data_IF_836692904616
#
_entry.id   IF_836692904616
#
_cell.length_a   1.000
_cell.length_b   1.000
_cell.length_c   1.000
_cell.angle_alpha   90.00
_cell.angle_beta   90.00
_cell.angle_gamma   90.00
#
_symmetry.space_group_name_H-M   'P 1'
#
loop_
_entity.id
_entity.type
_entity.pdbx_description
1 polymer ?
#
# COMPACT_ATOMS: atom_id res chain seq x y z
N UNK A 1 -1.22 1.11 4.01
CA UNK A 1 -1.11 -0.64 4.38
C UNK A 1 -0.25 -1.62 4.70
N UNK A 2 0.99 -1.24 5.42
CA UNK A 2 1.97 -1.97 5.80
C UNK A 2 0.93 -3.24 7.05
N UNK A 3 0.22 -2.43 7.82
CA UNK A 3 -0.37 -3.63 8.71
C UNK A 3 -0.97 -5.29 7.67
N UNK A 4 -1.61 -4.66 6.74
CA UNK A 4 -2.57 -5.65 5.49
C UNK A 4 -1.40 -6.38 4.80
N UNK A 5 -0.25 -5.78 4.27
CA UNK A 5 0.69 -6.56 3.61
C UNK A 5 1.67 -7.51 4.77
N UNK A 6 1.65 -7.23 5.69
CA UNK A 6 2.44 -8.11 7.00
C UNK A 6 1.19 -9.53 6.73
N UNK A 7 0.53 -9.21 7.44
CA UNK A 7 -0.74 -10.14 7.49
C UNK A 7 -0.52 -11.44 6.09
N UNK A 8 -0.89 -10.53 4.89
CA UNK A 8 -0.88 -11.31 3.69
C UNK A 8 0.48 -12.18 3.39
N UNK A 9 1.21 -11.43 3.79
CA UNK A 9 2.62 -12.25 3.62
C UNK A 9 3.16 -13.52 4.85
N UNK A 10 2.22 -13.51 5.92
CA UNK A 10 2.21 -14.63 6.76
C UNK A 10 0.90 -15.72 6.39
N UNK A 11 0.01 -15.22 5.90
CA UNK A 11 -1.03 -16.52 5.79
C UNK A 11 -0.02 -17.48 5.00
N UNK A 12 -0.78 -18.98 5.03
CA UNK A 12 0.04 -20.23 4.80
C UNK A 12 -0.94 -19.90 3.09
N UNK A 13 0.43 -20.54 2.45
CA UNK A 13 0.15 -20.83 1.05
C UNK A 13 -0.43 -22.35 1.02
N UNK A 14 -0.25 -23.39 1.31
CA UNK A 14 -0.62 -24.48 1.59
C UNK A 14 0.04 -25.29 0.25
N UNK A 15 1.37 -25.24 0.07
CA UNK A 15 2.40 -25.89 -0.74
C UNK A 15 2.52 -25.16 -1.94
N UNK A 16 1.67 -23.82 -2.47
CA UNK A 16 1.34 -23.05 -3.58
C UNK A 16 2.51 -22.29 -3.57
N UNK A 17 3.40 -22.06 -4.83
CA UNK A 17 4.42 -20.80 -5.40
C UNK A 17 3.38 -20.06 -5.43
N UNK A 18 3.11 -18.92 -4.60
CA UNK A 18 2.74 -17.61 -4.99
C UNK A 18 3.44 -16.44 -5.33
N UNK A 19 3.15 -16.10 -6.41
CA UNK A 19 4.10 -13.99 -6.51
C UNK A 19 3.53 -13.64 -5.55
N UNK A 20 4.35 -12.65 -5.09
CA UNK A 20 4.14 -11.60 -4.49
C UNK A 20 2.91 -10.88 -4.83
N UNK A 21 2.64 -10.14 -6.21
CA UNK A 21 1.63 -9.13 -6.97
C UNK A 21 1.40 -9.93 -8.06
N UNK A 22 0.38 -9.95 -8.59
CA UNK A 22 -0.14 -10.22 -10.03
C UNK A 22 -1.33 -10.06 -10.55
N UNK A 23 -1.61 -9.76 -11.79
CA UNK A 23 -3.14 -9.35 -12.28
C UNK A 23 -3.70 -10.54 -12.04
N UNK A 24 -5.24 -10.65 -12.20
CA UNK A 24 -5.83 -11.61 -12.18
C UNK A 24 -5.84 -12.16 -13.56
N UNK A 25 -5.52 -11.78 -14.61
CA UNK A 25 -5.22 -12.62 -15.47
C UNK A 25 -4.17 -13.71 -15.82
N UNK A 26 -3.20 -12.96 -15.03
CA UNK A 26 -2.00 -14.23 -15.52
C UNK A 26 -2.26 -15.14 -14.45
N UNK A 27 -3.08 -15.48 -13.73
CA UNK A 27 -3.81 -16.70 -13.02
C UNK A 27 -5.34 -17.17 -13.44
N UNK A 28 -5.27 -18.52 -13.86
CA UNK A 28 -6.09 -19.42 -14.86
C UNK A 28 -7.55 -19.00 -14.29
N UNK A 29 -7.97 -19.98 -13.45
CA UNK A 29 -8.89 -19.91 -12.81
C UNK A 29 -9.16 -18.55 -11.69
N UNK A 30 -8.93 -18.23 -11.44
CA UNK A 30 -8.81 -16.82 -10.84
C UNK A 30 -10.05 -16.62 -9.59
N UNK A 31 -11.28 -17.15 -10.00
CA UNK A 31 -12.35 -17.64 -9.17
C UNK A 31 -12.09 -18.35 -7.51
N UNK A 32 -11.97 -19.49 -8.28
CA UNK A 32 -11.11 -20.92 -7.37
C UNK A 32 -10.06 -20.84 -7.01
N UNK A 33 -9.05 -20.28 -7.98
CA UNK A 33 -7.75 -20.78 -7.22
C UNK A 33 -7.21 -19.90 -6.69
N UNK A 34 -7.83 -19.37 -5.66
CA UNK A 34 -7.12 -18.30 -4.80
C UNK A 34 -6.87 -17.97 -3.47
N UNK A 35 -7.19 -19.67 -2.93
CA UNK A 35 -7.73 -20.24 -1.81
C UNK A 35 -8.90 -19.24 -0.97
N UNK A 36 -10.14 -18.59 -1.42
CA UNK A 36 -11.29 -17.45 -1.23
C UNK A 36 -11.97 -19.18 -1.85
N UNK A 37 -13.29 -18.50 -1.18
CA UNK A 37 -14.50 -18.96 -1.94
C UNK A 37 -14.79 -18.15 -2.93
N UNK A 38 -15.06 -18.45 -4.42
CA UNK A 38 -15.44 -17.83 -5.27
C UNK A 38 -16.61 -16.79 -5.42
N UNK A 39 -18.03 -17.10 -4.60
CA UNK A 39 -18.99 -16.25 -3.88
C UNK A 39 -18.27 -14.76 -3.41
N UNK A 40 -17.48 -14.89 -2.36
CA UNK A 40 -16.59 -14.27 -1.78
C UNK A 40 -15.71 -13.15 -2.98
N UNK A 41 -14.82 -13.79 -3.66
CA UNK A 41 -14.04 -13.50 -4.62
C UNK A 41 -15.13 -12.50 -5.51
N UNK A 42 -16.11 -13.03 -6.68
CA UNK A 42 -17.49 -12.39 -7.07
C UNK A 42 -17.83 -11.14 -6.13
N UNK A 43 -18.05 -11.51 -4.77
CA UNK A 43 -18.48 -10.09 -4.12
C UNK A 43 -17.73 -9.09 -4.20
N UNK A 44 -16.76 -9.01 -3.98
CA UNK A 44 -15.47 -8.18 -3.92
C UNK A 44 -15.43 -7.97 -5.35
N UNK A 45 -14.84 -8.47 -6.36
CA UNK A 45 -14.50 -7.97 -7.43
C UNK A 45 -15.41 -7.49 -8.57
N UNK A 46 -16.45 -8.43 -8.19
CA UNK A 46 -17.36 -8.01 -9.49
C UNK A 46 -18.99 -7.37 -8.54
N UNK A 47 -19.39 -7.31 -7.66
CA UNK A 47 -20.38 -6.80 -7.03
C UNK A 47 -20.25 -5.34 -5.86
N UNK A 48 -19.22 -5.42 -5.28
CA UNK A 48 -19.05 -4.16 -4.59
C UNK A 48 -17.90 -3.24 -5.43
N UNK A 49 -17.56 -3.03 -6.69
CA UNK A 49 -16.93 -2.89 -7.41
C UNK A 49 -17.81 -1.63 -8.35
N UNK A 50 -18.89 -1.88 -8.58
CA UNK A 50 -19.97 -1.88 -9.81
C UNK A 50 -19.87 -0.32 -10.00
N UNK A 51 -19.58 0.44 -9.19
CA UNK A 51 -19.69 2.08 -8.62
C UNK A 51 -18.06 2.28 -9.24
N UNK A 52 -16.84 1.65 -9.13
CA UNK A 52 -15.97 1.97 -9.40
C UNK A 52 -15.49 2.22 -11.10
N UNK A 53 -14.82 3.74 -11.19
CA UNK A 53 -14.40 4.63 -12.44
C UNK A 53 -13.23 3.27 -13.21
N UNK A 54 -12.65 2.50 -12.61
CA UNK A 54 -11.55 1.23 -13.41
C UNK A 54 -11.93 -0.02 -12.48
N UNK A 55 -11.33 -0.44 -13.21
CA UNK A 55 -11.00 -1.84 -12.81
C UNK A 55 -9.89 -2.22 -11.76
N UNK A 56 -9.73 -2.30 -10.24
CA UNK A 56 -9.48 -2.18 -8.69
C UNK A 56 -8.86 -3.91 -8.63
N UNK A 57 -9.06 -5.09 -9.34
CA UNK A 57 -9.16 -5.76 -8.83
C UNK A 57 -7.95 -6.58 -8.86
N UNK A 58 -6.71 -7.34 -8.09
CA UNK A 58 -5.49 -7.54 -8.38
C UNK A 58 -5.32 -9.20 -7.20
N UNK A 59 -4.04 -9.14 -7.03
CA UNK A 59 -3.38 -10.59 -6.23
C UNK A 59 -2.62 -10.59 -5.71
N UNK A 60 -2.35 -10.25 -4.17
CA UNK A 60 -2.01 -10.22 -3.54
C UNK A 60 -0.68 -11.36 -2.90
N UNK A 61 0.46 -11.95 -2.88
CA UNK A 61 0.48 -13.45 -1.94
C UNK A 61 -0.55 -14.65 -2.25
N UNK A 62 -1.19 -14.56 -3.41
CA UNK A 62 -2.01 -15.30 -3.77
C UNK A 62 -3.71 -14.85 -3.38
N UNK A 63 -3.62 -13.86 -2.67
CA UNK A 63 -5.13 -13.17 -2.21
C UNK A 63 -5.68 -12.37 -3.30
N UNK A 64 -6.86 -12.42 -3.10
CA UNK A 64 -8.15 -11.68 -4.04
C UNK A 64 -7.90 -10.24 -2.96
N UNK A 65 -7.44 -9.35 -3.82
CA UNK A 65 -7.58 -7.83 -3.31
C UNK A 65 -7.99 -6.36 -4.45
N UNK A 66 -8.38 -5.61 -3.68
CA UNK A 66 -9.39 -4.40 -4.23
C UNK A 66 -7.44 -3.47 -4.33
N UNK A 67 -6.65 -3.01 -5.27
CA UNK A 67 -5.83 -2.30 -5.08
C UNK A 67 -6.08 -0.87 -5.96
N UNK A 68 -6.08 0.24 -5.86
CA UNK A 68 -6.27 1.72 -6.18
C UNK A 68 -4.85 1.94 -7.25
N UNK A 69 -5.16 1.56 -8.93
CA UNK A 69 -4.34 1.56 -9.90
C UNK A 69 -2.85 2.41 -9.56
N UNK A 70 -2.89 3.99 -9.73
CA UNK A 70 -2.32 5.21 -9.43
C UNK A 70 -1.93 5.16 -8.16
N UNK A 71 -2.03 4.49 -7.13
CA UNK A 71 -1.41 4.91 -5.54
C UNK A 71 -1.06 3.72 -5.23
N UNK A 72 -1.66 2.71 -5.69
CA UNK A 72 -1.15 1.13 -5.47
C UNK A 72 -1.28 0.72 -3.66
N UNK A 73 -2.36 1.73 -3.15
CA UNK A 73 -2.79 1.20 -2.35
C UNK A 73 -4.33 0.17 -2.14
N UNK A 74 -3.83 -0.96 -0.95
CA UNK A 74 -4.95 -1.93 -0.76
C UNK A 74 -6.12 -0.73 -0.34
N UNK A 75 -7.48 -1.49 -1.07
CA UNK A 75 -8.91 -1.00 -0.54
C UNK A 75 -9.91 -1.69 -0.11
N UNK A 76 -9.57 -3.57 -0.55
CA UNK A 76 -10.39 -4.16 -0.52
C UNK A 76 -9.26 -5.48 -0.01
N UNK A 77 -10.27 -6.48 0.23
CA UNK A 77 -9.21 -8.00 0.27
C UNK A 77 -10.66 -9.04 1.10
N UNK A 78 -10.12 -10.05 0.02
CA UNK A 78 -10.92 -11.28 0.37
C UNK A 78 -10.32 -12.40 1.10
N UNK A 79 -11.13 -13.05 1.68
CA UNK A 79 -10.15 -14.25 2.16
C UNK A 79 -11.20 -15.50 2.71
N UNK A 80 -10.82 -16.75 2.90
CA UNK A 80 -11.58 -18.11 3.30
C UNK A 80 -13.05 -18.16 2.84
N UNK A 81 -13.73 -18.66 3.35
CA UNK A 81 -14.74 -19.02 2.60
C UNK A 81 -16.35 -18.15 3.19
N UNK A 82 -15.94 -16.77 4.13
CA UNK A 82 -17.19 -16.18 4.60
C UNK A 82 -16.85 -14.82 4.60
N UNK A 83 -15.59 -14.29 4.28
CA UNK A 83 -15.01 -12.87 4.68
C UNK A 83 -14.43 -12.17 3.41
N UNK A 84 -14.76 -10.84 3.40
CA UNK A 84 -14.25 -9.68 2.92
C UNK A 84 -13.82 -8.83 3.43
N UNK A 85 -13.34 -7.31 3.48
CA UNK A 85 -12.85 -6.28 4.23
C UNK A 85 -13.27 -4.87 3.13
N UNK A 86 -13.51 -3.81 3.94
CA UNK A 86 -13.26 -2.81 3.01
C UNK A 86 -12.62 -1.44 4.09
N UNK A 87 -11.76 -0.97 3.21
CA UNK A 87 -11.09 0.27 4.15
C UNK A 87 -12.02 1.34 3.80
N UNK A 88 -12.67 2.11 4.80
CA UNK A 88 -13.73 2.91 4.65
C UNK A 88 -12.73 4.36 5.42
N UNK A 89 -12.84 5.54 4.54
CA UNK A 89 -12.96 6.75 4.89
C UNK A 89 -13.62 7.09 6.65
N UNK A 90 -13.42 8.00 7.22
CA UNK A 90 -13.90 7.93 8.79
C UNK A 90 -15.60 7.85 8.97
N UNK A 91 -16.69 8.81 8.00
CA UNK A 91 -17.63 9.07 7.59
C UNK A 91 -18.37 7.73 7.36
N UNK A 92 -17.74 7.26 5.87
CA UNK A 92 -18.70 5.68 5.68
C UNK A 92 -17.89 4.64 6.77
N UNK A 93 -17.10 4.36 7.78
CA UNK A 93 -16.94 4.08 8.58
C UNK A 93 -17.47 4.30 9.96
N UNK A 94 -18.32 5.72 10.15
CA UNK A 94 -19.53 5.18 11.33
C UNK A 94 -20.29 4.65 10.37
N UNK A 95 -20.82 5.18 9.58
CA UNK A 95 -21.89 4.53 8.85
C UNK A 95 -22.10 3.58 9.21
N UNK A 96 -21.26 2.58 8.47
CA UNK A 96 -21.05 1.05 8.05
C UNK A 96 -21.43 0.34 10.07
N UNK A 97 -20.75 0.59 10.62
CA UNK A 97 -20.85 0.68 11.74
C UNK A 97 -22.24 0.78 12.73
N UNK A 98 -22.67 1.70 12.45
CA UNK A 98 -24.28 1.97 12.72
C UNK A 98 -25.37 1.03 12.04
N UNK A 99 -24.54 0.33 10.96
CA UNK A 99 -25.50 -0.30 10.18
C UNK A 99 -25.47 -1.76 11.15
N UNK A 100 -24.62 -1.96 12.19
CA UNK A 100 -24.20 -3.23 12.76
C UNK A 100 -23.11 -3.68 12.03
N UNK A 101 -22.34 -3.34 11.04
CA UNK A 101 -21.03 -4.36 10.23
C UNK A 101 -20.01 -3.70 11.37
N UNK A 102 -18.69 -5.04 11.51
CA UNK A 102 -17.98 -5.11 12.38
C UNK A 102 -16.28 -5.09 11.90
N UNK A 103 -15.78 -4.88 12.93
CA UNK A 103 -14.39 -4.53 12.80
C UNK A 103 -13.25 -5.70 12.76
N UNK A 104 -14.28 -6.58 14.06
CA UNK A 104 -13.80 -7.78 14.91
C UNK A 104 -14.28 -8.84 14.47
N UNK A 105 -13.84 -10.03 14.10
CA UNK A 105 -14.80 -11.31 13.85
C UNK A 105 -14.10 -12.90 14.58
N UNK A 106 -14.90 -13.16 15.42
CA UNK A 106 -14.55 -14.46 15.90
C UNK A 106 -14.17 -15.75 15.29
N UNK A 107 -14.14 -16.54 15.42
CA UNK A 107 -13.79 -17.58 14.34
C UNK A 107 -13.02 -19.02 15.73
N UNK A 108 -13.75 -20.53 15.50
CA UNK A 108 -13.41 -21.47 16.33
C UNK A 108 -11.69 -21.65 17.03
N UNK A 109 -10.87 -20.68 15.88
CA UNK A 109 -9.32 -20.73 16.16
C UNK A 109 -9.00 -19.64 16.18
N UNK A 110 -9.53 -18.69 16.44
CA UNK A 110 -8.96 -17.45 16.88
C UNK A 110 -9.90 -16.33 16.82
N UNK A 111 -9.65 -15.28 16.62
CA UNK A 111 -10.14 -13.61 15.79
C UNK A 111 -9.32 -13.12 15.32
N UNK A 112 -10.28 -12.47 14.15
CA UNK A 112 -9.47 -11.52 13.62
C UNK A 112 -10.04 -10.14 13.86
N UNK A 113 -8.60 -9.23 14.14
CA UNK A 113 -8.97 -7.86 14.16
C UNK A 113 -8.34 -7.07 13.10
N UNK A 114 -8.85 -6.02 12.35
CA UNK A 114 -8.49 -5.38 11.55
C UNK A 114 -7.94 -4.25 11.99
N UNK A 115 -7.37 -3.84 13.53
CA UNK A 115 -7.19 -2.80 14.25
C UNK A 115 -5.40 -3.23 13.92
N UNK A 116 -4.81 -4.31 13.32
CA UNK A 116 -3.84 -4.33 12.91
C UNK A 116 -3.07 -4.63 11.34
N UNK A 117 -4.51 -4.04 10.77
CA UNK A 117 -4.34 -3.41 9.54
C UNK A 117 -3.99 -2.39 9.24
N UNK A 118 -4.54 -1.22 9.87
CA UNK A 118 -4.75 -0.08 10.14
C UNK A 118 -6.29 0.92 10.70
N UNK A 119 -6.52 1.74 10.21
CA UNK A 119 -7.42 2.31 10.49
C UNK A 119 -8.70 2.12 9.20
N UNK A 120 -9.84 2.30 9.46
CA UNK A 120 -11.01 2.29 8.40
C UNK A 120 -11.21 1.18 8.00
N UNK A 121 -10.48 0.03 8.09
CA UNK A 121 -10.98 -1.25 8.19
C UNK A 121 -12.31 -2.13 8.66
N UNK A 122 -13.15 -2.01 8.21
CA UNK A 122 -14.32 -3.51 8.36
C UNK A 122 -14.79 -4.71 7.70
N UNK A 123 -15.48 -5.56 8.24
CA UNK A 123 -15.65 -6.63 7.34
C UNK A 123 -16.87 -6.06 6.53
N UNK A 124 -16.73 -6.96 5.56
CA UNK A 124 -18.78 -6.84 4.68
C UNK A 124 -19.59 -7.75 5.55
N UNK A 125 -20.35 -7.12 4.97
CA UNK A 125 -22.04 -7.62 5.54
C UNK A 125 -23.06 -8.05 4.09
N UNK A 126 -22.56 -7.79 3.14
CA UNK A 126 -23.05 -8.06 1.83
C UNK A 126 -25.01 -7.09 1.51
N UNK A 127 -24.45 -5.58 2.58
CA UNK A 127 -25.70 -4.71 2.26
C UNK A 127 -25.38 -3.76 0.91
N UNK A 128 -26.45 -2.80 0.36
CA UNK A 128 -26.78 -2.55 -0.65
C UNK A 128 -25.63 -1.60 -0.76
N UNK A 129 -25.47 -0.98 0.65
CA UNK A 129 -24.31 0.50 0.40
C UNK A 129 -23.25 0.36 0.19
N UNK A 130 -22.55 -1.55 0.65
CA UNK A 130 -21.61 -1.61 0.11
C UNK A 130 -20.82 -1.35 -1.61
N UNK A 131 -21.76 -1.13 -2.25
CA UNK A 131 -20.90 -0.25 -3.67
C UNK A 131 -20.65 0.91 -3.46
N UNK A 132 -21.32 2.12 -2.66
CA UNK A 132 -21.09 3.25 -2.28
C UNK A 132 -19.65 3.36 -1.85
N UNK A 133 -19.73 2.29 0.09
CA UNK A 133 -18.41 2.36 0.60
C UNK A 133 -17.08 1.87 -0.59
N UNK A 134 -17.54 0.99 -0.95
CA UNK A 134 -16.50 0.71 -2.42
C UNK A 134 -15.70 1.87 -3.03
N UNK A 135 -16.91 2.90 -3.54
CA UNK A 135 -16.52 3.90 -4.24
C UNK A 135 -15.51 4.75 -3.42
N UNK A 136 -16.28 5.11 -1.53
CA UNK A 136 -15.48 5.69 -0.77
C UNK A 136 -14.10 5.37 -0.61
N UNK A 137 -13.87 4.54 -0.29
CA UNK A 137 -12.72 2.96 0.01
C UNK A 137 -11.80 3.16 -1.28
N UNK A 138 -11.99 3.32 -2.48
CA UNK A 138 -11.48 4.05 -3.82
C UNK A 138 -10.89 5.46 -3.61
N UNK A 139 -11.93 6.56 -3.19
CA UNK A 139 -11.25 8.10 -3.54
C UNK A 139 -10.70 7.85 -1.98
N UNK A 140 -10.71 7.00 -1.05
CA UNK A 140 -9.89 7.51 0.12
C UNK A 140 -8.38 6.88 -0.08
N UNK A 141 -8.50 5.75 -0.84
CA UNK A 141 -6.92 5.24 -1.39
C UNK A 141 -6.42 5.72 -2.32
N UNK A 142 -6.80 6.88 -2.92
CA UNK A 142 -6.14 7.95 -3.72
C UNK A 142 -5.63 9.26 -2.93
N UNK A 143 -6.23 9.84 -1.94
CA UNK A 143 -6.36 10.45 -1.02
C UNK A 143 -5.57 10.56 0.28
N UNK A 144 -5.07 9.16 0.59
CA UNK A 144 -4.13 8.68 1.72
C UNK A 144 -2.78 8.97 1.18
N UNK A 145 -2.28 9.30 -0.17
CA UNK A 145 -0.93 9.48 -1.59
C UNK A 145 -1.02 10.92 -0.73
N UNK A 146 -1.86 11.52 -1.01
CA UNK A 146 -1.66 13.24 -0.66
C UNK A 146 -1.41 13.40 0.49
N UNK A 147 -1.99 12.68 1.61
CA UNK A 147 -1.39 12.45 3.15
C UNK A 147 -0.59 12.75 3.26
N UNK A 148 0.35 11.13 2.94
CA UNK A 148 1.53 11.33 3.30
C UNK A 148 2.35 12.08 2.26
N UNK A 149 1.82 12.50 1.41
CA UNK A 149 3.05 13.41 0.41
C UNK A 149 2.89 15.37 0.91
N UNK A 150 1.85 14.83 1.65
CA UNK A 150 1.66 16.84 2.63
C UNK A 150 2.27 16.39 3.79
N UNK A 151 2.54 15.25 4.75
CA UNK A 151 3.35 14.87 5.73
C UNK A 151 4.84 14.79 5.49
N UNK A 152 4.98 14.73 3.89
CA UNK A 152 6.78 14.34 3.60
C UNK A 152 7.13 15.66 3.23
N UNK A 153 5.76 16.70 2.71
CA UNK A 153 5.66 18.02 2.52
C UNK A 153 6.21 18.86 4.04
N UNK A 154 5.64 18.31 4.80
CA UNK A 154 5.97 19.20 6.07
C UNK A 154 7.13 18.90 6.77
N UNK A 155 8.01 17.68 6.20
CA UNK A 155 9.36 17.14 6.66
C UNK A 155 10.41 17.82 5.41
N UNK A 156 9.92 18.47 4.55
CA UNK A 156 11.01 18.83 3.39
C UNK A 156 11.10 20.13 3.84
N UNK A 157 10.97 20.70 4.98
CA UNK A 157 12.15 21.83 5.52
C UNK A 157 12.90 21.89 6.62
N UNK A 158 13.65 20.46 6.01
CA UNK A 158 15.02 20.09 7.19
C UNK A 158 16.22 20.60 6.16
N UNK A 159 16.72 21.84 6.35
CA UNK A 159 17.93 22.55 6.39
C UNK A 159 18.25 21.65 4.79
N UNK A 160 18.46 22.51 4.10
CA UNK A 160 19.22 22.83 2.46
C UNK A 160 20.92 22.63 3.29
N UNK A 161 21.82 21.27 3.35
CA UNK A 161 22.57 21.05 4.01
C UNK A 161 23.54 21.92 3.46
N UNK A 162 24.03 22.93 3.84
CA UNK A 162 25.32 23.87 3.42
C UNK A 162 26.07 22.93 2.78
N UNK A 163 26.29 23.64 1.43
CA UNK A 163 26.81 22.97 0.37
C UNK A 163 28.14 23.94 -0.07
N UNK A 164 29.37 23.82 0.17
CA UNK A 164 30.60 24.34 -0.50
C UNK A 164 30.94 23.89 -1.74
N UNK A 165 31.14 25.02 -2.76
CA UNK A 165 31.85 24.83 -4.10
C UNK A 165 33.42 24.16 -3.99
N UNK A 166 33.66 22.78 -4.17
CA UNK A 166 35.22 22.59 -3.95
C UNK A 166 35.49 22.14 -5.48
N UNK A 167 36.54 21.87 -6.16
CA UNK A 167 37.78 22.20 -6.93
C UNK A 167 37.95 20.57 -6.91
N UNK A 168 37.27 19.64 -8.23
CA UNK A 168 38.60 18.42 -8.68
C UNK A 168 39.86 18.66 -8.59
N UNK A 169 40.91 18.15 -8.35
CA UNK A 169 42.76 18.59 -8.23
C UNK A 169 42.85 18.14 -9.45
N UNK A 170 41.99 16.96 -10.00
CA UNK A 170 42.97 16.67 -11.47
C UNK A 170 42.18 17.58 -12.60
N UNK A 171 40.79 17.97 -13.09
CA UNK A 171 40.87 18.48 -13.70
C UNK A 171 40.01 19.75 -13.70
N UNK A 172 39.85 20.32 -12.71
CA UNK A 172 39.20 21.61 -12.07
C UNK A 172 37.49 21.43 -12.23
N UNK A 173 36.97 20.72 -12.28
CA UNK A 173 35.74 20.66 -12.27
C UNK A 173 35.48 20.99 -10.76
N UNK A 174 34.24 22.36 -11.01
CA UNK A 174 33.57 22.22 -9.63
C UNK A 174 32.71 21.30 -9.07
N UNK A 175 32.71 21.46 -8.08
CA UNK A 175 31.36 20.22 -7.34
C UNK A 175 30.79 20.52 -5.97
N UNK A 176 29.72 20.30 -5.61
CA UNK A 176 29.36 20.64 -4.32
C UNK A 176 29.32 19.62 -3.36
N UNK A 177 30.13 20.18 -2.58
CA UNK A 177 30.15 19.15 -0.93
C UNK A 177 29.30 19.55 0.02
N UNK A 178 28.78 18.49 0.61
CA UNK A 178 27.74 18.88 2.07
C UNK A 178 28.99 19.16 3.47
N UNK A 179 28.96 20.42 3.96
CA UNK A 179 29.88 21.04 4.82
C UNK A 179 29.43 19.76 6.51
N UNK A 180 27.89 19.41 6.33
CA UNK A 180 28.22 18.77 7.58
C UNK A 180 28.05 17.52 7.73
N UNK A 181 28.99 16.90 6.96
CA UNK A 181 29.55 15.83 6.78
C UNK A 181 30.93 15.05 7.35
N UNK A 182 31.58 16.17 7.62
CA UNK A 182 33.24 16.15 7.80
C UNK A 182 33.53 15.92 7.07
N UNK A 183 35.08 14.49 6.80
CA UNK A 183 35.54 13.99 5.81
C UNK A 183 35.04 13.33 5.02
N UNK A 184 35.08 13.30 3.34
CA UNK A 184 34.48 12.64 2.77
C UNK A 184 35.19 12.17 1.61
N UNK A 185 34.80 11.08 1.20
CA UNK A 185 35.20 10.87 -0.13
C UNK A 185 35.01 11.01 -1.43
N UNK A 186 35.27 12.23 -1.97
CA UNK A 186 34.44 12.82 -3.32
C UNK A 186 35.16 12.06 -4.62
N UNK A 187 34.71 12.16 -5.33
CA UNK A 187 34.60 11.60 -6.70
C UNK A 187 34.12 12.00 -8.02
N UNK A 188 34.98 12.40 -8.88
CA UNK A 188 35.23 13.58 -9.72
C UNK A 188 34.48 12.74 -11.27
N UNK A 189 32.88 13.52 -11.51
CA UNK A 189 31.99 13.01 -12.34
C UNK A 189 32.53 12.48 -13.52
N UNK A 190 33.48 13.73 -14.14
CA UNK A 190 33.94 14.23 -15.16
C UNK A 190 35.14 12.86 -15.59
N UNK A 191 35.96 13.19 -14.86
CA UNK A 191 37.60 12.36 -14.69
C UNK A 191 37.60 11.37 -13.95
N UNK A 192 36.50 10.54 -13.09
CA UNK A 192 36.69 9.72 -12.30
C UNK A 192 37.58 9.76 -11.10
N UNK A 193 38.37 10.84 -10.96
CA UNK A 193 39.51 10.76 -9.79
C UNK A 193 38.49 11.04 -8.46
N UNK A 194 39.10 10.50 -7.38
CA UNK A 194 39.19 10.66 -6.53
C UNK A 194 39.63 11.66 -5.22
N UNK A 195 39.17 11.68 -4.38
CA UNK A 195 40.25 12.55 -3.04
C UNK A 195 39.53 12.71 -1.60
N UNK A 196 40.08 12.70 -1.07
CA UNK A 196 39.85 13.41 0.30
C UNK A 196 39.62 14.76 0.38
N UNK A 197 37.60 14.90 1.14
CA UNK A 197 37.55 16.36 0.65
C UNK A 197 37.50 16.16 2.03
N UNK A 198 38.21 17.86 2.75
CA UNK A 198 38.19 18.56 4.25
C UNK A 198 37.56 19.81 4.08
N UNK A 199 36.25 20.12 4.98
CA UNK A 199 36.02 21.23 4.85
C UNK A 199 36.77 21.78 5.49
N UNK A 200 36.79 23.45 5.21
CA UNK A 200 37.76 24.50 5.19
C UNK A 200 37.56 25.40 6.37
#
# INVERSE_FOLDING_TARGET
NAGIFQHLKQLPNLGRKVEISQSPQSVGDHYTSLLTHPDIVMQLWDKATRKLPERCSWIVYGRPVLVHPSSGIIFGYAFGSIAYALRLPQEQYEEAISKGVERTKKYPDGELDFKSFGEGWIFGKWLKEEEDWCLAAYRFAMEDVSYWNSFTKTSSQTATAEKVITVCPNCAQKLRAPIDRGELMLACPKCKHNWLWRPS
#
